data_IF_357962428376
#
_entry.id   IF_357962428376
#
_cell.length_a   1.000
_cell.length_b   1.000
_cell.length_c   1.000
_cell.angle_alpha   90.00
_cell.angle_beta   90.00
_cell.angle_gamma   90.00
#
_symmetry.space_group_name_H-M   'P 1'
#
loop_
_entity.id
_entity.type
_entity.pdbx_description
1 polymer ?
#
# COMPACT_ATOMS: atom_id res chain seq x y z
N UNK A 1 21.31 -6.59 19.89
CA UNK A 1 21.55 -6.53 18.73
C UNK A 1 19.97 -6.50 18.21
N UNK A 2 19.45 -5.31 18.07
CA UNK A 2 17.96 -5.04 18.05
C UNK A 2 17.30 -5.46 16.92
N UNK A 3 15.90 -6.42 16.71
CA UNK A 3 15.79 -7.37 15.96
C UNK A 3 14.77 -6.27 15.52
N UNK A 4 14.89 -5.84 13.97
CA UNK A 4 13.98 -4.93 13.09
C UNK A 4 13.20 -5.80 11.99
N UNK A 5 12.17 -6.00 12.02
CA UNK A 5 11.41 -6.97 10.95
C UNK A 5 10.53 -5.64 10.05
N UNK A 6 9.92 -5.77 8.67
CA UNK A 6 9.01 -5.55 8.45
C UNK A 6 7.95 -6.70 8.11
N UNK A 7 6.59 -5.52 7.85
CA UNK A 7 5.60 -6.29 8.06
C UNK A 7 4.91 -5.50 6.65
N UNK A 8 4.68 -6.11 6.05
CA UNK A 8 4.04 -5.91 4.64
C UNK A 8 2.53 -6.41 3.92
N UNK A 9 1.49 -5.33 3.79
CA UNK A 9 0.08 -6.16 3.22
C UNK A 9 -0.58 -5.65 2.26
N UNK A 10 -1.44 -5.55 1.75
CA UNK A 10 -2.30 -4.86 0.74
C UNK A 10 -2.70 -3.86 1.56
N UNK A 11 -3.07 -2.69 0.83
CA UNK A 11 -4.11 -1.29 1.31
C UNK A 11 -5.62 -2.02 0.51
N UNK A 12 -5.33 -3.06 0.80
CA UNK A 12 -7.26 -3.08 0.25
C UNK A 12 -8.48 -2.08 0.82
N UNK A 13 -9.40 -1.58 0.39
CA UNK A 13 -10.17 -0.86 0.32
C UNK A 13 -10.18 0.80 0.42
N UNK A 14 -8.62 0.83 -0.28
CA UNK A 14 -8.21 2.18 -0.80
C UNK A 14 -9.08 3.25 -0.63
N UNK A 15 -9.01 4.51 -0.64
CA UNK A 15 -9.74 5.69 -0.86
C UNK A 15 -10.17 5.69 -2.66
N UNK A 16 -8.91 5.34 -3.37
CA UNK A 16 -8.85 5.26 -5.04
C UNK A 16 -9.74 3.97 -5.33
N UNK A 17 -9.46 3.11 -4.80
CA UNK A 17 -10.53 1.70 -5.12
C UNK A 17 -11.93 1.68 -4.69
N UNK A 18 -12.61 2.61 -3.89
CA UNK A 18 -13.48 3.21 -3.76
C UNK A 18 -14.47 3.95 -4.28
N UNK A 19 -13.10 5.30 -4.87
CA UNK A 19 -13.78 5.89 -5.76
C UNK A 19 -13.80 5.24 -7.42
N UNK A 20 -12.94 4.85 -8.07
CA UNK A 20 -12.94 4.13 -8.90
C UNK A 20 -14.03 3.29 -9.03
N UNK A 21 -14.71 2.75 -7.87
CA UNK A 21 -15.65 1.46 -7.99
C UNK A 21 -17.44 2.28 -7.68
N UNK A 22 -17.15 3.94 -7.34
CA UNK A 22 -18.48 4.48 -7.20
C UNK A 22 -18.39 5.25 -8.48
N UNK A 23 -17.80 5.50 -9.24
CA UNK A 23 -17.29 5.78 -9.96
C UNK A 23 -17.93 5.03 -11.64
N UNK A 24 -18.27 3.57 -11.33
CA UNK A 24 -18.21 3.01 -12.45
C UNK A 24 -16.95 2.53 -13.52
N UNK A 25 -15.46 2.80 -13.05
CA UNK A 25 -14.53 2.83 -13.57
C UNK A 25 -14.33 1.56 -13.68
N UNK A 26 -14.51 0.49 -12.68
CA UNK A 26 -14.07 -0.83 -12.88
C UNK A 26 -15.52 -1.83 -12.58
N UNK A 27 -15.75 -2.62 -12.73
CA UNK A 27 -16.30 -3.68 -12.30
C UNK A 27 -17.17 -4.75 -11.43
N UNK A 28 -15.58 -4.84 -10.61
CA UNK A 28 -15.56 -5.25 -9.68
C UNK A 28 -14.75 -5.28 -8.67
N UNK A 29 -15.05 -5.71 -7.67
CA UNK A 29 -13.81 -5.59 -6.02
C UNK A 29 -12.93 -6.48 -6.48
N UNK A 30 -11.93 -6.24 -7.45
CA UNK A 30 -10.67 -7.35 -7.27
C UNK A 30 -10.00 -7.47 -6.26
N UNK A 31 -10.11 -6.82 -5.11
CA UNK A 31 -9.00 -6.81 -4.07
C UNK A 31 -9.64 -7.47 -2.99
N UNK A 32 -11.48 -8.10 -3.15
CA UNK A 32 -12.07 -8.88 -2.26
C UNK A 32 -12.24 -10.18 -2.53
N UNK A 33 -11.62 -10.77 -2.14
CA UNK A 33 -11.37 -12.59 -2.86
C UNK A 33 -11.12 -13.66 -0.91
N UNK A 34 -12.62 -13.71 -0.72
CA UNK A 34 -12.93 -14.67 0.23
C UNK A 34 -13.12 -15.85 -0.59
N UNK A 35 -12.31 -16.84 0.02
CA UNK A 35 -11.92 -17.13 1.42
C UNK A 35 -10.81 -17.34 1.52
N UNK A 36 -9.73 -16.84 0.64
CA UNK A 36 -8.23 -16.38 0.01
C UNK A 36 -7.57 -15.74 1.43
N UNK A 37 -8.42 -14.43 0.88
CA UNK A 37 -8.50 -13.29 1.88
C UNK A 37 -9.36 -12.33 2.94
N UNK A 38 -9.16 -13.10 3.90
CA UNK A 38 -10.56 -12.90 4.99
C UNK A 38 -9.82 -11.38 5.97
N UNK A 39 -8.60 -11.36 5.83
CA UNK A 39 -8.37 -9.97 6.53
C UNK A 39 -7.91 -8.77 5.82
N UNK A 40 -8.69 -7.93 5.87
CA UNK A 40 -8.32 -6.49 4.87
C UNK A 40 -8.15 -5.29 6.13
N UNK A 41 -6.53 -4.64 5.58
CA UNK A 41 -6.42 -3.68 6.65
C UNK A 41 -6.65 -2.45 6.59
N UNK A 42 -7.14 -1.26 7.09
CA UNK A 42 -6.20 -0.21 7.19
C UNK A 42 -5.17 0.50 7.96
N UNK A 43 -4.30 1.25 7.48
CA UNK A 43 -2.47 1.21 8.59
C UNK A 43 -3.59 1.53 10.13
N UNK A 44 -4.41 2.10 10.11
CA UNK A 44 -5.05 2.12 11.91
C UNK A 44 -5.11 0.54 12.43
N UNK A 45 -5.61 0.15 11.69
CA UNK A 45 -6.14 -1.50 12.17
C UNK A 45 -4.92 -2.12 12.23
N UNK A 46 -3.68 -2.47 11.27
CA UNK A 46 -2.61 -3.35 10.75
C UNK A 46 -2.07 -2.18 12.28
N UNK A 47 -1.32 -1.41 12.51
CA UNK A 47 -0.27 -1.14 13.67
C UNK A 47 -1.78 -1.39 14.67
N UNK A 48 -2.63 -1.75 15.15
CA UNK A 48 -2.99 -1.64 16.84
C UNK A 48 -3.12 -3.24 16.41
N UNK A 49 -2.89 -4.11 15.88
CA UNK A 49 -2.82 -5.71 15.29
C UNK A 49 -1.46 -5.94 16.06
N UNK A 50 -0.43 -5.14 15.20
CA UNK A 50 1.06 -5.45 15.90
C UNK A 50 1.40 -4.92 17.37
N UNK A 51 0.61 -4.10 17.69
CA UNK A 51 0.50 -3.43 18.88
C UNK A 51 0.16 -4.74 19.83
N UNK A 52 -0.67 -5.11 19.31
CA UNK A 52 -1.38 -6.19 20.51
C UNK A 52 -0.46 -7.65 20.57
N UNK A 53 0.60 -8.03 19.21
CA UNK A 53 1.27 -8.93 19.29
C UNK A 53 2.55 -8.66 20.15
N UNK A 54 2.78 -7.40 20.28
CA UNK A 54 4.02 -7.27 21.36
C UNK A 54 5.23 -6.69 20.62
N UNK A 55 4.95 -6.07 19.61
CA UNK A 55 5.90 -5.33 18.70
C UNK A 55 5.61 -3.79 18.96
N UNK A 56 6.62 -2.83 18.88
CA UNK A 56 6.49 -1.31 18.49
C UNK A 56 6.40 -1.21 17.08
N UNK A 57 5.25 -0.34 16.84
CA UNK A 57 6.03 0.23 15.41
C UNK A 57 6.56 1.12 15.50
N UNK A 58 8.01 1.34 14.40
CA UNK A 58 8.91 2.12 14.30
C UNK A 58 8.67 3.09 13.12
N UNK A 59 8.22 2.93 12.00
CA UNK A 59 7.85 3.69 10.97
C UNK A 59 6.69 2.93 10.04
N UNK A 60 6.21 3.74 9.70
CA UNK A 60 5.23 2.96 7.96
C UNK A 60 4.70 3.88 7.39
N UNK A 61 4.95 3.21 5.82
CA UNK A 61 4.94 3.92 4.86
C UNK A 61 4.33 2.74 3.84
N UNK A 62 3.78 3.51 2.74
CA UNK A 62 2.94 2.77 1.31
C UNK A 62 4.14 2.33 0.72
N UNK A 63 3.86 2.15 -0.72
CA UNK A 63 4.25 2.28 -1.79
C UNK A 63 3.94 3.12 -2.62
N UNK A 64 4.13 3.00 -4.53
CA UNK A 64 3.88 3.79 -5.67
C UNK A 64 2.31 3.41 -5.45
N UNK A 65 1.26 4.29 -5.77
CA UNK A 65 0.22 4.37 -6.00
C UNK A 65 -0.64 3.91 -6.93
N UNK A 66 0.29 2.52 -7.60
CA UNK A 66 -0.25 1.82 -8.46
C UNK A 66 -2.12 2.16 -9.17
N UNK A 67 -2.56 1.89 -8.22
CA UNK A 67 -4.26 2.26 -8.23
C UNK A 67 -4.55 3.21 -8.82
N UNK A 68 -3.78 4.27 -8.67
CA UNK A 68 -3.98 5.83 -9.58
C UNK A 68 -4.35 5.83 -10.76
N UNK A 69 -4.20 4.63 -11.88
CA UNK A 69 -4.31 4.25 -12.86
C UNK A 69 -5.61 3.77 -13.30
N UNK A 70 -6.49 3.45 -12.28
CA UNK A 70 -8.15 2.73 -12.19
C UNK A 70 -8.43 4.08 -12.76
N UNK A 71 -8.45 5.09 -12.04
CA UNK A 71 -9.07 6.51 -12.48
C UNK A 71 -8.62 6.72 -13.63
N UNK A 72 -8.09 6.05 -14.93
CA UNK A 72 -8.24 6.54 -16.37
C UNK A 72 -8.02 5.64 -17.24
N UNK A 73 -9.10 6.16 -17.71
CA UNK A 73 -9.18 5.09 -18.77
C UNK A 73 -8.58 4.33 -19.50
N UNK A 74 -7.20 5.18 -20.05
CA UNK A 74 -6.63 4.24 -20.82
C UNK A 74 -4.98 3.71 -20.42
N UNK A 75 -5.84 3.88 -18.97
CA UNK A 75 -4.42 3.12 -17.87
C UNK A 75 -5.07 1.88 -17.32
N UNK A 76 -6.42 2.16 -17.40
CA UNK A 76 -6.74 1.11 -16.13
C UNK A 76 -6.48 -0.43 -16.55
N UNK A 77 -5.51 -1.20 -15.64
CA UNK A 77 -5.27 -2.30 -15.75
C UNK A 77 -6.08 -3.59 -15.46
N UNK A 78 -7.12 -2.96 -14.97
CA UNK A 78 -8.38 -4.12 -14.17
C UNK A 78 -9.56 -4.14 -15.48
N UNK A 79 -9.49 -2.71 -15.91
CA UNK A 79 -11.01 -3.40 -17.45
C UNK A 79 -9.60 -4.08 -19.00
N UNK A 80 -8.68 -3.00 -18.83
CA UNK A 80 -7.96 -3.97 -19.83
C UNK A 80 -6.19 -4.38 -19.48
N UNK A 81 -6.37 -5.74 -19.62
CA UNK A 81 -5.30 -6.69 -18.87
C UNK A 81 -4.04 -6.27 -19.80
N UNK A 82 -3.99 -5.74 -20.85
CA UNK A 82 -3.01 -5.73 -21.92
C UNK A 82 -2.25 -3.99 -21.72
N UNK A 83 -2.80 -3.37 -20.25
CA UNK A 83 -2.15 -2.36 -19.60
C UNK A 83 -1.58 -2.72 -18.67
N UNK A 84 -1.96 -3.96 -18.21
CA UNK A 84 -0.82 -4.06 -16.82
C UNK A 84 0.42 -4.07 -17.07
N UNK A 85 1.21 -4.41 -17.67
CA UNK A 85 2.21 -4.58 -18.42
C UNK A 85 3.32 -2.83 -18.32
N UNK A 86 2.51 -2.72 -18.65
CA UNK A 86 2.28 -0.67 -19.25
C UNK A 86 2.42 -0.21 -17.69
N UNK A 87 1.58 -0.43 -16.98
CA UNK A 87 1.71 0.23 -15.68
C UNK A 87 2.60 0.13 -14.69
N UNK A 88 3.47 -1.41 -14.80
CA UNK A 88 4.02 -1.85 -13.97
C UNK A 88 5.37 -1.07 -14.17
N UNK A 89 5.55 -0.70 -16.14
CA UNK A 89 6.27 -0.20 -16.69
C UNK A 89 6.55 1.14 -15.81
N UNK A 90 5.68 1.99 -16.15
CA UNK A 90 5.83 3.04 -15.47
C UNK A 90 5.78 3.19 -13.72
N UNK A 91 4.86 2.61 -12.87
CA UNK A 91 5.63 2.30 -11.62
C UNK A 91 7.12 2.25 -11.74
N UNK A 92 8.06 1.33 -12.28
CA UNK A 92 9.03 0.92 -12.13
C UNK A 92 10.06 2.31 -12.59
N UNK A 93 9.19 3.03 -13.48
CA UNK A 93 10.21 3.98 -14.15
C UNK A 93 10.18 5.33 -12.93
N UNK A 94 9.02 5.63 -12.63
CA UNK A 94 8.74 6.89 -11.67
C UNK A 94 9.53 6.62 -10.50
N UNK A 95 9.93 5.27 -9.71
CA UNK A 95 9.87 5.00 -8.50
C UNK A 95 11.49 5.19 -8.48
N UNK A 96 11.85 4.76 -9.97
CA UNK A 96 13.35 4.80 -9.91
C UNK A 96 14.00 6.10 -9.89
N UNK A 97 13.05 6.96 -10.73
CA UNK A 97 13.49 8.51 -10.79
C UNK A 97 13.76 9.14 -9.80
N UNK A 98 12.14 8.66 -9.00
CA UNK A 98 12.18 9.21 -7.56
C UNK A 98 13.71 8.82 -6.63
N UNK A 99 13.63 7.48 -6.14
CA UNK A 99 14.79 6.97 -5.41
C UNK A 99 16.13 7.93 -6.10
N UNK A 100 16.37 8.04 -7.18
CA UNK A 100 17.65 7.82 -7.62
C UNK A 100 18.12 9.60 -7.43
N UNK A 101 17.10 10.36 -7.57
CA UNK A 101 17.28 11.62 -7.27
C UNK A 101 17.18 11.93 -5.68
N UNK A 102 16.35 11.46 -4.83
CA UNK A 102 16.13 11.61 -3.13
C UNK A 102 15.47 10.43 -2.34
N UNK A 103 16.39 9.07 -2.05
CA UNK A 103 15.52 8.16 -1.40
C UNK A 103 14.59 8.67 -0.12
N UNK A 104 14.72 9.35 0.87
CA UNK A 104 14.73 10.35 1.76
C UNK A 104 13.09 10.92 1.89
N UNK A 105 13.23 12.01 0.71
CA UNK A 105 12.21 12.46 -0.06
C UNK A 105 11.23 11.16 -0.39
N UNK A 106 11.80 10.18 -1.30
CA UNK A 106 10.42 9.32 -2.01
C UNK A 106 9.77 8.75 -0.46
N UNK A 107 10.47 8.27 0.86
CA UNK A 107 9.69 7.50 1.66
C UNK A 107 9.23 7.76 2.27
N UNK A 108 9.37 9.63 2.40
CA UNK A 108 8.33 10.53 3.00
C UNK A 108 7.32 10.83 2.02
N UNK A 109 7.15 11.09 0.94
CA UNK A 109 6.22 11.05 -0.10
C UNK A 109 5.36 9.01 0.55
N UNK A 110 5.63 8.62 0.56
CA UNK A 110 5.03 7.03 0.89
C UNK A 110 4.71 7.31 1.55
N UNK A 111 4.96 7.55 2.98
CA UNK A 111 4.95 8.22 4.22
C UNK A 111 3.11 8.99 4.35
N UNK A 112 3.44 10.15 3.39
CA UNK A 112 2.34 10.84 3.13
C UNK A 112 1.07 10.39 2.34
N UNK A 113 1.60 9.47 1.59
CA UNK A 113 0.60 8.62 0.52
C UNK A 113 -0.32 8.06 1.74
N UNK A 114 0.35 6.93 2.51
CA UNK A 114 -0.25 5.99 3.80
C UNK A 114 -0.92 6.99 4.75
N UNK A 115 -0.53 8.43 4.96
CA UNK A 115 -1.45 8.83 5.68
C UNK A 115 -2.66 9.40 4.85
N UNK A 116 -3.02 9.43 3.75
CA UNK A 116 -4.07 9.71 3.30
C UNK A 116 -4.70 8.46 2.89
N UNK A 117 -3.95 7.52 3.08
CA UNK A 117 -5.40 6.27 2.46
C UNK A 117 -4.86 5.75 1.35
N UNK A 118 -3.74 6.12 0.43
CA UNK A 118 -3.11 5.68 -0.63
C UNK A 118 -2.45 5.04 -0.73
N UNK A 119 -2.20 4.61 -1.90
CA UNK A 119 -1.04 3.12 -2.39
C UNK A 119 -1.48 1.76 -2.02
N UNK A 120 -0.53 0.99 -2.66
CA UNK A 120 -1.19 -0.40 -3.21
C UNK A 120 -0.86 -1.63 -1.24
N UNK A 121 0.84 -0.97 -1.08
CA UNK A 121 0.46 -1.92 -0.09
C UNK A 121 1.00 -0.89 1.44
N UNK A 122 0.64 -1.60 2.44
CA UNK A 122 0.80 -0.74 3.98
C UNK A 122 2.36 -1.50 4.25
N UNK A 123 3.03 -0.75 4.63
CA UNK A 123 4.07 -1.48 4.85
C UNK A 123 4.76 -0.78 6.49
N UNK A 124 4.87 -1.76 7.57
CA UNK A 124 5.29 -1.26 8.81
C UNK A 124 6.51 -1.72 9.00
N UNK A 125 7.21 -1.28 9.79
CA UNK A 125 8.53 -1.28 10.34
C UNK A 125 8.67 -1.27 11.66
N UNK A 126 8.90 -2.95 12.14
CA UNK A 126 8.27 -2.74 13.52
C UNK A 126 9.76 -3.30 14.78
N UNK A 127 9.65 -3.25 15.84
CA UNK A 127 11.14 -4.12 17.16
C UNK A 127 9.92 -4.36 17.82
N UNK A 128 10.72 -5.61 18.91
CA UNK A 128 9.74 -6.28 20.17
C UNK A 128 9.61 -5.18 21.08
N UNK A 129 8.46 -5.15 21.47
CA UNK A 129 8.21 -3.91 22.33
C UNK A 129 9.44 -5.10 24.10
N UNK A 130 10.14 -4.01 24.41
CA UNK A 130 10.76 -4.83 25.93
C UNK A 130 9.55 -4.65 27.08
N UNK A 131 10.18 -6.38 27.58
CA UNK A 131 8.78 -6.31 28.32
C UNK A 131 9.00 -5.93 29.53
N UNK A 132 7.90 -5.15 29.65
CA UNK A 132 7.99 -4.40 31.46
C UNK A 132 8.55 -5.16 32.58
N UNK A 133 9.71 -5.34 32.61
CA UNK A 133 10.14 -5.74 33.87
C UNK A 133 9.59 -5.10 35.51
#
# INVERSE_FOLDING_TARGET
MNRQTNSTLPNDFSLIQQAAMAEGLIDRTFWFCPPEHLNYFNPQGLKRLVEACGWQVQDAFSDFPIDWFLLNEHANYVTDRARGAEAHAARERIESLMVQRDPEGTLNIYRELLAMGMGRNITLVVTPMESRR
#
